data_IF_020357964824
#
_entry.id   IF_020357964824
#
_cell.length_a   1.000
_cell.length_b   1.000
_cell.length_c   1.000
_cell.angle_alpha   90.00
_cell.angle_beta   90.00
_cell.angle_gamma   90.00
#
_symmetry.space_group_name_H-M   'P 1'
#
loop_
_entity.id
_entity.type
_entity.pdbx_description
1 polymer ?
#
# COMPACT_ATOMS: atom_id res chain seq x y z
N UNK A 1 3.20 42.57 6.76
CA UNK A 1 3.08 42.19 5.41
C UNK A 1 3.51 40.91 5.39
N UNK A 2 4.43 40.37 5.66
CA UNK A 2 4.92 39.15 4.65
C UNK A 2 4.43 38.13 5.15
N UNK A 3 3.88 37.97 6.94
CA UNK A 3 3.30 36.99 7.51
C UNK A 3 1.67 37.15 7.05
N UNK A 4 1.32 38.38 6.64
CA UNK A 4 -0.07 38.48 6.17
C UNK A 4 -0.61 37.97 4.98
N UNK A 5 0.83 37.93 3.66
CA UNK A 5 0.55 37.82 2.82
C UNK A 5 0.82 36.64 2.56
N UNK A 6 1.24 35.41 3.54
CA UNK A 6 1.48 33.77 3.44
C UNK A 6 0.38 33.43 4.17
N UNK A 7 -0.16 33.90 4.94
CA UNK A 7 -1.45 33.52 5.45
C UNK A 7 -2.64 33.58 4.71
N UNK A 8 -2.80 34.66 3.56
CA UNK A 8 -3.36 34.66 2.75
C UNK A 8 -3.58 33.95 1.48
N UNK A 9 -2.45 33.34 1.25
CA UNK A 9 -1.90 32.58 -0.02
C UNK A 9 -2.06 31.19 0.73
N UNK A 10 -1.82 30.85 1.95
CA UNK A 10 -2.37 29.31 2.63
C UNK A 10 -3.33 29.30 2.66
N UNK A 11 -4.78 30.06 3.00
CA UNK A 11 -5.50 30.29 2.88
C UNK A 11 -6.47 29.78 1.29
N UNK A 12 -5.94 30.28 0.11
CA UNK A 12 -6.32 30.43 -0.70
C UNK A 12 -5.90 29.07 -1.79
N UNK A 13 -5.10 28.23 -1.13
CA UNK A 13 -4.59 27.06 -1.33
C UNK A 13 -5.02 26.28 -0.86
N UNK A 14 -5.76 26.19 0.45
CA UNK A 14 -7.10 25.61 0.96
C UNK A 14 -7.96 25.82 0.41
N UNK A 15 -8.87 26.57 0.18
CA UNK A 15 -9.98 26.59 -0.73
C UNK A 15 -10.00 26.11 -2.29
N UNK A 16 -8.82 26.51 -2.76
CA UNK A 16 -8.62 25.72 -3.92
C UNK A 16 -8.77 24.88 -4.44
N UNK A 17 -8.17 23.44 -3.00
CA UNK A 17 -8.23 22.37 -2.77
C UNK A 17 -9.76 21.29 -3.30
N UNK A 18 -10.74 22.25 -3.03
CA UNK A 18 -12.12 21.62 -3.21
C UNK A 18 -12.04 21.27 -4.41
N UNK A 19 -11.55 21.61 -5.55
CA UNK A 19 -12.31 21.80 -7.05
C UNK A 19 -10.94 20.70 -7.76
N UNK A 20 -10.07 20.22 -7.01
CA UNK A 20 -9.35 19.10 -7.07
C UNK A 20 -10.31 17.73 -6.91
N UNK A 21 -9.94 16.51 -8.16
CA UNK A 21 -10.96 15.40 -8.07
C UNK A 21 -10.20 14.66 -7.33
N UNK A 22 -10.68 13.52 -6.81
CA UNK A 22 -9.53 12.45 -6.34
C UNK A 22 -8.90 11.71 -7.67
N UNK A 23 -9.31 11.72 -8.65
CA UNK A 23 -8.06 11.31 -9.49
C UNK A 23 -6.65 12.16 -10.09
N UNK A 24 -6.81 13.04 -8.99
CA UNK A 24 -5.41 14.06 -9.47
C UNK A 24 -4.14 13.69 -8.89
N UNK A 25 -3.56 13.51 -9.76
CA UNK A 25 -1.95 12.77 -9.26
C UNK A 25 -1.17 13.64 -8.20
N UNK A 26 -0.31 12.89 -7.26
CA UNK A 26 0.71 13.68 -6.45
C UNK A 26 1.83 12.60 -6.58
N UNK A 27 2.62 13.01 -5.87
CA UNK A 27 3.93 12.87 -5.63
C UNK A 27 3.97 12.81 -3.94
N UNK A 28 4.47 11.60 -3.67
CA UNK A 28 4.92 12.08 -1.92
C UNK A 28 6.68 10.97 -1.71
N UNK A 29 7.47 11.74 -1.01
CA UNK A 29 8.27 10.83 -0.29
C UNK A 29 7.95 10.53 1.07
N UNK A 30 8.17 9.25 1.44
CA UNK A 30 7.96 8.94 2.85
C UNK A 30 8.93 8.24 3.25
N UNK A 31 9.29 7.99 4.26
CA UNK A 31 9.99 7.24 5.38
C UNK A 31 9.37 6.27 6.18
N UNK A 32 9.47 5.13 6.13
CA UNK A 32 8.99 3.84 7.40
C UNK A 32 9.59 3.02 7.62
N UNK A 33 9.07 2.62 8.64
CA UNK A 33 10.02 1.16 9.37
C UNK A 33 9.44 -0.08 8.74
N UNK A 34 9.94 -0.99 8.99
CA UNK A 34 9.49 -2.42 8.23
C UNK A 34 8.27 -2.80 8.98
N UNK A 35 7.98 -2.35 10.15
CA UNK A 35 7.25 -3.14 11.20
C UNK A 35 5.53 -2.31 9.90
N UNK A 36 5.93 -0.64 9.80
CA UNK A 36 4.98 0.04 9.32
C UNK A 36 4.75 -0.81 7.77
N UNK A 37 5.36 -0.71 7.17
CA UNK A 37 4.98 -1.45 5.93
C UNK A 37 4.15 -2.85 5.95
N UNK A 38 5.13 -3.51 6.77
CA UNK A 38 4.36 -4.79 6.75
C UNK A 38 2.90 -4.92 7.02
N UNK A 39 2.62 -3.54 7.82
CA UNK A 39 0.97 -3.23 8.27
C UNK A 39 0.66 -2.87 7.00
N UNK A 40 0.99 -1.74 6.56
CA UNK A 40 0.82 -1.42 5.42
C UNK A 40 0.75 -2.54 4.06
N UNK A 41 0.95 -3.53 3.66
CA UNK A 41 1.14 -4.35 2.69
C UNK A 41 -0.07 -5.44 3.53
N UNK A 42 -0.24 -6.05 4.74
CA UNK A 42 -1.44 -6.47 5.15
C UNK A 42 -2.50 -5.84 4.54
N UNK A 43 -3.04 -5.00 5.32
CA UNK A 43 -4.19 -3.82 4.34
C UNK A 43 -4.58 -3.54 3.15
N UNK A 44 -3.22 -3.53 2.75
CA UNK A 44 -3.38 -2.72 0.92
C UNK A 44 -3.02 -4.09 -0.48
N UNK A 45 -2.29 -4.79 0.20
CA UNK A 45 -2.54 -5.61 -1.03
C UNK A 45 -3.81 -6.84 -0.92
N UNK A 46 -4.74 -6.92 0.35
CA UNK A 46 -5.58 -7.95 -0.07
C UNK A 46 -6.67 -7.55 -1.56
N UNK A 47 -7.24 -8.57 -1.43
CA UNK A 47 -8.18 -8.55 -2.64
C UNK A 47 -9.49 -7.65 -2.61
N UNK A 48 -9.79 -7.19 -0.71
CA UNK A 48 -10.66 -6.50 -0.82
C UNK A 48 -10.12 -4.57 -0.83
N UNK A 49 -8.67 -4.63 -0.93
CA UNK A 49 -8.56 -3.21 -0.97
C UNK A 49 -9.03 -3.10 -2.47
N UNK A 50 -8.74 -1.32 -2.82
CA UNK A 50 -8.99 -1.29 -3.83
C UNK A 50 -8.11 -1.22 -5.04
N UNK A 51 -8.45 -1.55 -6.19
CA UNK A 51 -7.67 -2.02 -7.15
C UNK A 51 -6.38 -1.41 -7.23
N UNK A 52 -6.25 0.35 -7.42
CA UNK A 52 -4.97 1.12 -8.27
C UNK A 52 -3.77 0.94 -6.39
N UNK A 53 -4.63 1.34 -5.08
CA UNK A 53 -3.48 1.24 -4.11
C UNK A 53 -3.31 -0.66 -3.98
N UNK A 54 -3.82 -1.16 -4.21
CA UNK A 54 -3.62 -2.54 -4.08
C UNK A 54 -2.35 -3.14 -5.35
N UNK A 55 -2.09 -2.82 -6.46
CA UNK A 55 -1.34 -2.22 -7.42
C UNK A 55 0.14 -1.65 -7.14
N UNK A 56 -0.40 -0.64 -6.38
CA UNK A 56 0.50 0.36 -5.68
C UNK A 56 1.57 -0.15 -4.45
N UNK A 57 1.06 -0.72 -3.87
CA UNK A 57 0.86 -1.96 -2.59
C UNK A 57 2.35 -3.51 -3.13
N UNK A 58 1.81 -3.43 -4.18
CA UNK A 58 2.58 -4.89 -4.70
C UNK A 58 3.57 -4.49 -5.21
N UNK A 59 4.00 -3.50 -5.68
CA UNK A 59 4.88 -2.78 -6.74
C UNK A 59 5.86 -2.39 -5.30
N UNK A 60 5.32 -1.83 -4.39
CA UNK A 60 6.45 -0.96 -3.14
C UNK A 60 7.11 -2.75 -2.45
N UNK A 61 6.09 -3.75 -2.42
CA UNK A 61 6.91 -5.05 -1.87
C UNK A 61 7.63 -5.78 -2.94
N UNK A 62 7.36 -5.95 -3.74
CA UNK A 62 8.52 -6.21 -5.05
C UNK A 62 9.77 -5.56 -4.69
N UNK A 63 9.73 -4.51 -4.51
CA UNK A 63 11.06 -3.47 -4.22
C UNK A 63 11.71 -3.45 -2.89
N UNK A 64 10.66 -3.17 -1.86
CA UNK A 64 11.66 -4.18 -0.50
C UNK A 64 11.87 -5.22 0.15
N UNK A 65 11.22 -6.21 -0.80
CA UNK A 65 11.87 -7.95 -0.84
C UNK A 65 13.31 -7.37 -1.74
N UNK A 66 13.54 -6.89 -2.73
CA UNK A 66 14.42 -6.85 -3.29
C UNK A 66 15.95 -6.46 -2.23
N UNK A 67 15.61 -5.08 -1.90
CA UNK A 67 16.63 -4.85 -0.71
C UNK A 67 16.55 -5.87 0.72
N UNK A 68 15.96 -6.07 1.37
CA UNK A 68 15.67 -6.76 2.73
C UNK A 68 14.90 -7.93 2.69
N UNK A 69 14.46 -9.47 2.11
CA UNK A 69 13.76 -10.37 2.23
C UNK A 69 13.82 -10.82 2.71
N UNK A 70 14.61 -11.04 4.30
CA UNK A 70 14.24 -11.44 5.23
C UNK A 70 13.40 -11.24 6.26
N UNK A 71 13.43 -9.85 5.80
CA UNK A 71 12.34 -8.64 6.62
C UNK A 71 10.44 -8.73 6.16
N UNK A 72 10.53 -9.06 5.25
CA UNK A 72 9.41 -9.20 4.14
C UNK A 72 9.05 -10.56 3.74
N UNK A 73 9.67 -11.64 4.22
CA UNK A 73 9.48 -13.15 3.78
C UNK A 73 7.82 -13.70 3.72
N UNK A 74 7.10 -12.76 4.80
CA UNK A 74 5.20 -13.19 5.27
C UNK A 74 4.89 -12.10 5.16
N UNK A 75 5.19 -10.86 4.33
CA UNK A 75 4.60 -9.82 3.84
C UNK A 75 3.84 -9.93 2.71
N UNK A 76 2.37 -9.35 2.85
CA UNK A 76 1.61 -9.28 1.45
C UNK A 76 0.18 -9.39 2.40
N UNK A 77 -0.97 -9.99 1.74
CA UNK A 77 -2.05 -10.14 2.31
C UNK A 77 -2.23 -11.05 3.40
N UNK A 78 -2.98 -11.25 4.57
CA UNK A 78 -2.98 -11.76 5.81
C UNK A 78 -3.08 -13.11 5.62
N UNK A 79 -3.76 -13.88 4.35
CA UNK A 79 -3.49 -14.85 3.63
C UNK A 79 -2.58 -15.69 3.54
N UNK A 80 -1.41 -14.70 3.11
CA UNK A 80 -0.03 -15.35 2.54
C UNK A 80 0.73 -16.03 3.77
N UNK A 81 0.40 -15.19 5.37
CA UNK A 81 0.89 -15.83 6.32
C UNK A 81 0.21 -16.68 7.25
N UNK A 82 -0.84 -16.96 7.37
CA UNK A 82 -2.01 -17.70 8.03
C UNK A 82 -3.74 -17.59 7.48
N UNK A 83 -4.27 -18.01 7.93
CA UNK A 83 -5.96 -17.99 7.69
C UNK A 83 -6.02 -16.76 7.20
N UNK A 84 -6.91 -16.70 6.49
CA UNK A 84 -7.95 -14.99 6.55
C UNK A 84 -8.90 -15.18 7.53
N UNK A 85 -8.27 -13.69 8.16
CA UNK A 85 -8.99 -12.93 9.28
C UNK A 85 -10.56 -12.25 8.77
N UNK A 86 -11.31 -12.17 7.53
CA UNK A 86 -11.93 -11.53 6.84
C UNK A 86 -13.08 -12.57 7.24
N UNK A 87 -13.32 -13.79 7.85
CA UNK A 87 -14.39 -15.15 7.71
C UNK A 87 -15.11 -15.10 6.57
N UNK A 88 -16.54 -14.39 6.59
CA UNK A 88 -17.76 -14.74 5.79
C UNK A 88 -17.36 -13.75 4.73
N UNK A 89 -16.57 -12.80 4.73
CA UNK A 89 -16.26 -11.45 3.88
C UNK A 89 -15.28 -11.90 3.06
N UNK A 90 -13.99 -12.77 3.34
CA UNK A 90 -13.25 -13.41 2.98
C UNK A 90 -13.48 -13.02 0.95
N UNK A 91 -12.36 -13.01 0.37
CA UNK A 91 -12.15 -13.10 -1.02
C UNK A 91 -12.41 -14.42 -1.91
N UNK A 92 -11.74 -15.66 -1.12
CA UNK A 92 -11.64 -17.34 -1.18
C UNK A 92 -10.50 -17.35 -2.04
N UNK A 93 -9.74 -16.61 -2.33
CA UNK A 93 -8.41 -16.40 -3.20
C UNK A 93 -7.45 -17.02 -2.61
N UNK A 94 -7.30 -17.20 -1.35
CA UNK A 94 -5.82 -17.27 -0.70
C UNK A 94 -4.97 -18.25 -1.04
N UNK A 95 -5.32 -19.49 -1.89
CA UNK A 95 -4.19 -20.51 -2.89
C UNK A 95 -3.60 -19.38 -3.88
N UNK A 96 -4.58 -19.11 -4.89
CA UNK A 96 -4.33 -17.90 -5.55
C UNK A 96 -2.94 -17.18 -5.25
N UNK A 97 -3.65 -16.21 -3.90
CA UNK A 97 -2.79 -15.01 -3.52
C UNK A 97 -1.54 -15.43 -2.78
N UNK A 98 -1.54 -16.70 -2.40
CA UNK A 98 -0.26 -17.39 -1.96
C UNK A 98 0.67 -17.64 -3.00
N UNK A 99 -0.10 -17.98 -4.01
CA UNK A 99 1.29 -18.35 -5.16
C UNK A 99 1.62 -16.97 -6.04
N UNK A 100 0.44 -16.22 -6.17
CA UNK A 100 1.22 -14.71 -6.51
C UNK A 100 2.26 -13.94 -5.65
N UNK A 101 2.07 -13.98 -4.60
CA UNK A 101 2.76 -13.36 -3.70
C UNK A 101 4.49 -13.99 -3.50
N UNK A 102 4.52 -15.14 -3.88
CA UNK A 102 5.88 -16.30 -3.78
C UNK A 102 6.10 -15.67 -4.99
N UNK A 103 5.54 -15.78 -5.89
CA UNK A 103 6.45 -15.70 -7.25
C UNK A 103 7.24 -14.17 -7.44
N UNK A 104 6.13 -12.73 -6.98
CA UNK A 104 6.19 -11.58 -6.61
C UNK A 104 7.49 -11.24 -5.88
N UNK A 105 7.76 -12.13 -4.63
CA UNK A 105 9.15 -12.52 -4.32
C UNK A 105 10.50 -12.75 -4.74
N UNK A 106 9.83 -13.80 -5.93
CA UNK A 106 11.39 -14.42 -6.76
C UNK A 106 11.09 -16.02 -6.14
N UNK A 107 10.09 -16.51 -5.66
CA UNK A 107 9.80 -18.06 -5.08
C UNK A 107 9.47 -18.73 -6.18
N UNK A 108 10.14 -19.17 -7.23
CA UNK A 108 9.78 -20.19 -8.39
C UNK A 108 9.28 -21.73 -7.95
N UNK A 109 9.33 -21.95 -6.81
CA UNK A 109 8.77 -22.98 -6.23
C UNK A 109 7.64 -23.75 -5.60
N UNK A 110 6.94 -22.45 -6.09
CA UNK A 110 5.50 -22.78 -5.25
C UNK A 110 4.15 -22.89 -6.55
#
# INVERSE_FOLDING_TARGET
EKTAARKAEKMAIEDARFVLPNACSTKMIVTMNARSLNNFFRHRCCQRAQWEIRELADEMLRLVNEVAPALFARSGPPCVSGACPEGSMSCGRAAEMRKKYAFLKGDEMV
#
